data_IF_298219058445
#
_entry.id   IF_298219058445
#
_cell.length_a   1.000
_cell.length_b   1.000
_cell.length_c   1.000
_cell.angle_alpha   90.00
_cell.angle_beta   90.00
_cell.angle_gamma   90.00
#
_symmetry.space_group_name_H-M   'P 1'
#
loop_
_entity.id
_entity.type
_entity.pdbx_description
1 polymer ?
#
# COMPACT_ATOMS: atom_id res chain seq x y z
N UNK A 1 8.19 1.98 20.32
CA UNK A 1 7.07 2.36 19.10
C UNK A 1 5.99 2.59 20.04
N UNK A 2 5.05 3.24 19.74
CA UNK A 2 3.81 2.85 20.55
C UNK A 2 2.83 2.05 20.30
N UNK A 3 2.06 1.27 21.05
CA UNK A 3 1.43 -0.07 20.72
C UNK A 3 -0.26 0.02 19.77
N UNK A 4 -0.49 1.02 19.71
CA UNK A 4 -1.39 1.60 18.57
C UNK A 4 -0.82 1.11 17.69
N UNK A 5 0.45 2.12 17.40
CA UNK A 5 0.99 2.22 15.71
C UNK A 5 1.54 0.84 15.44
N UNK A 6 2.27 0.45 16.21
CA UNK A 6 2.53 -1.21 16.25
C UNK A 6 1.45 -1.99 15.74
N UNK A 7 0.28 -1.98 16.50
CA UNK A 7 -0.89 -3.09 15.99
C UNK A 7 -1.69 -2.64 14.34
N UNK A 8 -1.28 -1.42 13.88
CA UNK A 8 -2.35 -0.83 13.21
C UNK A 8 -0.69 -1.07 12.05
N UNK A 9 0.42 -1.22 12.08
CA UNK A 9 1.19 -1.74 11.62
C UNK A 9 1.71 -2.77 10.93
N UNK A 10 1.04 -3.98 11.59
CA UNK A 10 0.64 -5.36 11.40
C UNK A 10 -0.53 -5.40 10.57
N UNK A 11 -1.64 -4.64 10.63
CA UNK A 11 -2.92 -4.35 9.98
C UNK A 11 -2.63 -3.93 8.80
N UNK A 12 -1.84 -2.68 8.11
CA UNK A 12 -1.62 -2.70 6.90
C UNK A 12 -0.67 -3.53 6.14
N UNK A 13 0.34 -4.18 7.27
CA UNK A 13 1.25 -5.21 5.76
C UNK A 13 0.45 -6.82 5.67
N UNK A 14 -0.59 -6.86 6.32
CA UNK A 14 -1.45 -8.14 6.02
C UNK A 14 -2.65 -7.37 4.92
N UNK A 15 -2.89 -6.28 4.77
CA UNK A 15 -4.19 -5.59 3.92
C UNK A 15 -3.32 -5.50 2.43
N UNK A 16 -1.98 -4.72 2.49
CA UNK A 16 -1.24 -5.05 1.46
C UNK A 16 -0.96 -6.39 0.88
N UNK A 17 -0.68 -6.87 1.68
CA UNK A 17 -0.64 -8.87 1.46
C UNK A 17 -1.28 -9.44 0.56
N UNK A 18 -2.55 -8.98 1.19
CA UNK A 18 -3.96 -9.61 0.82
C UNK A 18 -4.31 -8.81 -0.56
N UNK A 19 -4.51 -7.83 -0.96
CA UNK A 19 -4.67 -7.31 -2.28
C UNK A 19 -3.18 -7.70 -3.47
N UNK A 20 -2.15 -7.61 -2.94
CA UNK A 20 -0.96 -7.81 -4.07
C UNK A 20 -1.08 -9.34 -4.42
N UNK A 21 -1.53 -10.14 -3.55
CA UNK A 21 -1.91 -11.49 -3.33
C UNK A 21 -3.46 -12.30 -4.26
N UNK A 22 -4.35 -11.13 -4.60
CA UNK A 22 -5.01 -11.72 -5.17
C UNK A 22 -4.97 -10.39 -6.03
N UNK A 23 -4.39 -9.73 -6.82
CA UNK A 23 -4.33 -9.26 -7.90
C UNK A 23 -3.44 -9.78 -8.67
N UNK A 24 -2.22 -10.75 -8.17
CA UNK A 24 -1.29 -11.97 -9.01
C UNK A 24 -2.01 -13.01 -9.15
N UNK A 25 -3.15 -13.67 -8.07
CA UNK A 25 -4.15 -14.78 -8.39
C UNK A 25 -5.34 -14.08 -9.62
N UNK A 26 -5.36 -13.18 -9.55
CA UNK A 26 -6.51 -13.06 -10.16
C UNK A 26 -5.78 -12.83 -11.96
N UNK A 27 -4.54 -12.03 -12.18
CA UNK A 27 -3.84 -12.27 -13.27
C UNK A 27 -3.13 -13.49 -13.53
N UNK A 28 -2.97 -14.53 -12.56
CA UNK A 28 -3.03 -15.70 -12.97
C UNK A 28 -3.84 -16.50 -13.57
N UNK A 29 -4.81 -16.14 -12.73
CA UNK A 29 -6.23 -17.03 -13.32
C UNK A 29 -7.05 -16.19 -14.44
N UNK A 30 -6.17 -15.28 -15.15
CA UNK A 30 -6.78 -14.41 -16.36
C UNK A 30 -7.92 -13.62 -16.39
N UNK A 31 -8.68 -13.24 -15.44
CA UNK A 31 -9.60 -13.15 -15.25
C UNK A 31 -9.64 -11.68 -13.96
N UNK A 32 -10.56 -10.71 -14.03
CA UNK A 32 -11.03 -9.61 -13.03
C UNK A 32 -10.94 -9.87 -12.03
N UNK A 33 -10.02 -9.54 -10.84
CA UNK A 33 -10.32 -9.63 -9.42
C UNK A 33 -11.78 -9.53 -8.65
N UNK A 34 -12.49 -8.77 -10.04
CA UNK A 34 -13.85 -8.12 -9.53
C UNK A 34 -14.31 -7.19 -8.07
N UNK A 35 -15.76 -6.83 -7.59
CA UNK A 35 -15.75 -5.28 -6.89
C UNK A 35 -15.08 -5.39 -5.41
N UNK A 36 -15.12 -7.04 -4.91
CA UNK A 36 -14.08 -7.08 -3.35
C UNK A 36 -12.46 -6.38 -3.86
N UNK A 37 -11.89 -6.41 -5.13
CA UNK A 37 -11.12 -5.61 -4.86
C UNK A 37 -11.00 -4.60 -4.79
N UNK A 38 -11.78 -3.41 -5.36
CA UNK A 38 -11.97 -2.22 -5.85
C UNK A 38 -12.09 -1.46 -4.06
N UNK A 39 -13.14 -2.28 -3.07
CA UNK A 39 -13.06 -2.20 -1.97
C UNK A 39 -11.90 -2.23 -0.98
N UNK A 40 -11.19 -3.20 -1.37
CA UNK A 40 -9.92 -3.53 -0.67
C UNK A 40 -8.98 -2.19 -0.75
N UNK A 41 -9.11 -1.87 -2.16
CA UNK A 41 -8.04 -0.52 -2.54
C UNK A 41 -8.55 0.53 -1.99
N UNK A 42 -9.71 0.70 -1.35
CA UNK A 42 -10.18 1.64 -0.56
C UNK A 42 -10.07 1.74 0.80
N UNK A 43 -9.93 0.54 1.23
CA UNK A 43 -9.43 -0.06 2.76
C UNK A 43 -7.84 0.35 2.86
N UNK A 44 -7.10 -0.22 2.09
CA UNK A 44 -5.63 -0.16 1.99
C UNK A 44 -5.57 1.21 2.05
N UNK A 45 -6.27 2.06 1.18
CA UNK A 45 -5.55 3.60 1.15
C UNK A 45 -5.75 4.15 2.23
N UNK A 46 -7.18 4.14 3.38
CA UNK A 46 -7.69 4.59 4.21
C UNK A 46 -6.32 4.19 5.61
N UNK A 47 -6.42 2.66 5.69
CA UNK A 47 -5.62 2.20 6.47
C UNK A 47 -3.91 2.66 7.05
N UNK A 48 -3.53 2.82 5.53
CA UNK A 48 -2.32 3.71 4.99
C UNK A 48 -2.17 5.15 5.29
N UNK A 49 -3.33 5.42 5.39
CA UNK A 49 -3.59 6.88 5.90
C UNK A 49 -3.42 6.84 7.15
N UNK A 50 -4.23 6.61 8.10
CA UNK A 50 -4.35 6.11 9.11
C UNK A 50 -2.88 5.97 9.87
N UNK A 51 -2.45 4.77 9.19
CA UNK A 51 -1.00 4.72 9.99
C UNK A 51 0.17 5.87 9.57
N UNK A 52 0.36 6.37 8.33
CA UNK A 52 1.06 7.54 7.91
C UNK A 52 0.58 8.91 9.15
N UNK A 53 -0.67 9.00 9.39
CA UNK A 53 -1.35 10.31 10.16
C UNK A 53 -0.59 9.90 11.93
N UNK A 54 -0.97 8.69 12.17
CA UNK A 54 -0.32 8.14 13.91
C UNK A 54 1.29 8.58 13.94
N UNK A 55 2.23 7.85 12.54
CA UNK A 55 3.31 7.92 12.75
C UNK A 55 3.41 9.98 12.77
N UNK A 56 2.91 10.64 11.88
CA UNK A 56 3.52 11.98 11.80
C UNK A 56 3.02 12.20 13.57
N UNK A 57 1.75 12.10 14.36
CA UNK A 57 1.52 12.53 15.45
C UNK A 57 2.72 12.08 16.16
N UNK A 58 3.16 10.94 16.18
CA UNK A 58 4.42 10.68 16.77
C UNK A 58 5.53 11.53 16.59
N UNK A 59 5.76 11.80 15.27
CA UNK A 59 7.04 12.29 15.05
C UNK A 59 6.89 14.31 15.72
N UNK A 60 5.76 14.78 15.57
CA UNK A 60 5.47 15.86 16.40
C UNK A 60 5.88 15.81 17.51
N UNK A 61 5.54 14.64 18.58
CA UNK A 61 5.53 14.37 19.96
C UNK A 61 7.09 13.91 20.22
N UNK A 62 7.74 14.38 18.98
CA UNK A 62 9.18 14.08 19.56
C UNK A 62 9.76 12.49 19.67
N UNK A 63 9.08 11.96 19.03
CA UNK A 63 9.54 10.27 18.81
C UNK A 63 10.21 9.97 17.56
N UNK A 64 11.50 9.84 17.64
CA UNK A 64 12.17 9.71 16.65
C UNK A 64 12.24 8.16 16.30
N UNK A 65 13.09 7.42 15.14
CA UNK A 65 13.57 6.21 14.44
C UNK A 65 14.38 6.69 13.36
N UNK A 66 15.12 5.94 12.59
CA UNK A 66 15.72 5.59 11.42
C UNK A 66 14.93 6.46 9.95
N UNK A 67 15.73 7.76 9.64
CA UNK A 67 15.11 8.38 8.31
C UNK A 67 14.25 7.23 7.23
N UNK A 68 15.40 6.11 7.41
CA UNK A 68 14.47 5.15 6.54
C UNK A 68 13.16 4.93 6.39
N UNK A 69 12.63 4.63 8.00
CA UNK A 69 11.12 4.76 8.65
C UNK A 69 10.45 5.38 7.80
N UNK A 70 10.85 7.08 7.88
CA UNK A 70 9.90 7.38 7.30
C UNK A 70 9.70 7.42 6.04
N UNK A 71 10.34 6.99 4.96
CA UNK A 71 10.52 6.95 3.84
C UNK A 71 9.68 5.67 3.27
N UNK A 72 9.97 4.66 3.83
CA UNK A 72 8.87 3.30 4.24
C UNK A 72 7.25 3.63 4.31
N UNK A 73 7.25 4.58 5.75
CA UNK A 73 6.27 4.60 6.49
C UNK A 73 5.30 5.57 5.48
N UNK A 74 5.49 6.48 4.80
CA UNK A 74 5.08 7.81 3.96
C UNK A 74 4.91 7.20 2.80
N UNK A 75 5.91 6.15 1.96
CA UNK A 75 6.46 5.83 0.83
C UNK A 75 4.39 4.84 -0.17
N UNK A 76 3.76 4.73 1.02
CA UNK A 76 2.60 4.26 0.57
C UNK A 76 1.71 4.90 0.09
N UNK A 77 1.73 5.59 0.48
CA UNK A 77 0.83 7.13 -0.15
C UNK A 77 1.45 7.78 -1.48
N UNK A 78 2.65 7.96 -1.32
CA UNK A 78 2.93 8.37 -3.13
C UNK A 78 2.80 7.46 -3.74
N UNK A 79 3.23 5.83 -3.32
CA UNK A 79 2.82 4.62 -4.46
C UNK A 79 1.40 5.20 -4.97
N UNK A 80 0.30 5.13 -4.22
CA UNK A 80 -0.85 4.97 -4.69
C UNK A 80 -1.26 6.38 -5.18
N UNK A 81 -0.58 7.58 -5.01
CA UNK A 81 -0.56 8.67 -5.54
C UNK A 81 -0.63 8.57 -7.04
N UNK A 82 0.90 8.07 -7.34
CA UNK A 82 1.13 7.41 -9.06
C UNK A 82 0.28 6.36 -9.59
N UNK A 83 0.19 5.46 -8.56
CA UNK A 83 -0.82 4.57 -9.09
C UNK A 83 -2.36 4.85 -9.59
N UNK A 84 -3.02 6.04 -9.46
CA UNK A 84 -3.76 7.16 -9.78
C UNK A 84 -3.99 7.58 -11.09
N UNK A 85 -2.57 8.20 -11.01
CA UNK A 85 -2.42 8.92 -12.34
C UNK A 85 -2.14 7.91 -13.44
N UNK A 86 -1.61 7.04 -13.12
CA UNK A 86 -1.16 5.83 -14.16
C UNK A 86 -2.44 4.81 -14.81
N UNK A 87 -3.03 4.86 -13.69
CA UNK A 87 -4.43 4.03 -13.54
C UNK A 87 -5.34 4.55 -14.76
N UNK A 88 -5.32 6.62 -14.21
CA UNK A 88 -6.05 7.22 -15.19
C UNK A 88 -5.48 7.23 -16.79
N UNK A 89 -4.44 7.10 -17.12
CA UNK A 89 -3.79 7.19 -18.12
C UNK A 89 -3.85 5.96 -18.97
N UNK A 90 -3.92 4.86 -18.07
CA UNK A 90 -4.53 2.99 -18.99
C UNK A 90 -6.10 3.43 -19.54
N UNK A 91 -6.75 4.48 -18.70
CA UNK A 91 -8.38 4.33 -18.43
C UNK A 91 -8.45 4.99 -20.08
N UNK A 92 -7.97 5.98 -20.00
CA UNK A 92 -8.10 7.22 -21.25
C UNK A 92 -7.82 6.84 -22.47
N UNK A 93 -6.20 5.86 -22.62
CA UNK A 93 -5.72 4.93 -23.77
C UNK A 93 -6.47 3.95 -24.47
N UNK A 94 -7.47 3.48 -24.48
CA UNK A 94 -8.32 2.51 -24.87
C UNK A 94 -8.38 1.42 -24.29
N UNK A 95 -9.13 0.56 -25.08
CA UNK A 95 -8.78 -0.81 -24.45
C UNK A 95 -7.69 -1.42 -25.04
N UNK A 96 -6.22 -1.52 -24.26
CA UNK A 96 -5.57 -2.36 -24.39
C UNK A 96 -5.47 -3.60 -23.66
N UNK A 97 -4.17 -4.52 -23.98
CA UNK A 97 -4.07 -5.73 -23.38
C UNK A 97 -4.60 -5.67 -21.90
N UNK A 98 -4.69 -7.23 -21.51
CA UNK A 98 -4.86 -7.52 -19.93
C UNK A 98 -3.93 -6.24 -18.63
N UNK A 99 -2.56 -6.35 -19.49
CA UNK A 99 -1.45 -5.84 -18.44
C UNK A 99 -1.72 -4.05 -18.32
N UNK A 100 -2.69 -3.44 -19.47
CA UNK A 100 -3.25 -2.22 -19.34
C UNK A 100 -4.62 -2.78 -18.73
N UNK A 101 -4.78 -2.57 -17.80
CA UNK A 101 -6.59 -2.76 -16.83
C UNK A 101 -5.73 -2.09 -15.53
N UNK A 102 -6.70 -0.80 -15.09
CA UNK A 102 -6.82 -0.12 -14.33
C UNK A 102 -5.89 -1.01 -12.69
N UNK A 103 -6.74 -2.13 -12.43
CA UNK A 103 -6.80 -2.58 -11.56
C UNK A 103 -4.99 -3.82 -11.24
N UNK A 104 -4.42 -3.78 -12.60
CA UNK A 104 -3.06 -4.48 -12.56
C UNK A 104 -2.28 -3.54 -11.79
N UNK A 105 -2.48 -1.70 -11.95
CA UNK A 105 -1.49 -1.03 -11.69
C UNK A 105 -1.94 -0.98 -10.31
N UNK A 106 -3.09 -0.84 -9.55
CA UNK A 106 -2.97 -1.33 -8.11
C UNK A 106 -2.69 -2.88 -7.31
N UNK A 107 -2.47 -3.60 -8.16
CA UNK A 107 -1.87 -4.63 -7.45
C UNK A 107 -0.63 -4.84 -7.29
N UNK A 108 0.24 -4.42 -8.62
CA UNK A 108 1.53 -3.65 -8.31
C UNK A 108 1.84 -2.89 -7.58
N UNK A 109 1.42 -1.98 -7.16
CA UNK A 109 1.17 -0.87 -5.81
C UNK A 109 0.91 -1.55 -4.89
N UNK A 110 0.01 -2.35 -4.64
CA UNK A 110 -0.52 -2.87 -3.22
C UNK A 110 1.29 -3.97 -2.99
N UNK A 111 2.08 -4.70 -4.33
CA UNK A 111 3.29 -5.38 -4.41
C UNK A 111 4.36 -4.15 -3.00
N UNK A 112 4.19 -3.30 -4.12
CA UNK A 112 5.39 -2.34 -3.71
C UNK A 112 5.26 -1.60 -1.89
N UNK A 113 3.68 -1.05 -1.97
CA UNK A 113 3.32 -0.82 -0.56
C UNK A 113 3.44 -2.05 0.24
N UNK A 114 3.42 -3.31 0.07
CA UNK A 114 3.73 -4.30 0.87
C UNK A 114 4.95 -4.29 1.28
N UNK A 115 5.85 -4.48 0.18
CA UNK A 115 7.56 -4.11 0.59
C UNK A 115 8.16 -2.62 1.54
N UNK A 116 7.08 -1.67 0.82
CA UNK A 116 7.48 -0.32 1.67
C UNK A 116 7.04 -0.66 3.05
N UNK A 117 5.62 -1.16 3.74
CA UNK A 117 4.86 -1.41 5.10
C UNK A 117 5.98 -2.85 5.73
N UNK A 118 6.57 -3.13 5.24
CA UNK A 118 7.55 -4.32 5.72
C UNK A 118 8.50 -4.17 5.98
N UNK A 119 9.10 -3.24 5.23
CA UNK A 119 10.25 -2.41 5.71
C UNK A 119 10.07 -1.28 6.83
N UNK A 120 9.37 -0.76 6.89
CA UNK A 120 8.78 0.30 7.65
C UNK A 120 8.28 -0.59 8.99
N UNK A 121 7.76 -1.41 9.02
CA UNK A 121 7.54 -2.44 10.26
C UNK A 121 8.83 -3.11 10.87
N UNK A 122 9.68 -3.29 9.96
CA UNK A 122 11.06 -3.76 11.03
C UNK A 122 11.71 -2.34 11.74
N UNK A 123 11.86 -1.65 10.75
CA UNK A 123 12.51 -0.55 11.10
C UNK A 123 12.13 0.20 12.29
N UNK A 124 10.42 0.12 12.49
CA UNK A 124 9.50 0.35 13.81
C UNK A 124 10.03 -0.66 14.98
N UNK A 125 10.13 -1.47 14.67
CA UNK A 125 10.47 -2.66 15.62
C UNK A 125 11.73 -2.94 15.89
N UNK A 126 12.69 -1.83 15.54
CA UNK A 126 14.52 -2.08 15.51
C UNK A 126 15.08 -2.79 14.81
N UNK A 127 14.26 -3.36 13.97
CA UNK A 127 15.23 -4.52 13.04
C UNK A 127 15.30 -3.60 12.11
N UNK A 128 16.72 -3.96 11.43
CA UNK A 128 17.31 -3.19 10.03
C UNK A 128 18.61 -1.85 10.68
#
# INVERSE_FOLDING_TARGET
MPEVHKYVGFLVEAIFTVGWVWGLLALIRRRSPGQGFWTWLVVAQVIAGVQAAIGLILLLLGYRVTWLHYVYGFGPLVVFLIAHQMAREVHASGPGGRLSQPWVVFAAAGFICFGLAGRALMTGLGYG
#
